data_IF_761404319251
#
_entry.id   IF_761404319251
#
_cell.length_a   1.000
_cell.length_b   1.000
_cell.length_c   1.000
_cell.angle_alpha   90.00
_cell.angle_beta   90.00
_cell.angle_gamma   90.00
#
_symmetry.space_group_name_H-M   'P 1'
#
loop_
_entity.id
_entity.type
_entity.pdbx_description
1 polymer ?
#
# COMPACT_ATOMS: atom_id res chain seq x y z
N UNK A 1 26.46 -1.17 -9.40
CA UNK A 1 25.36 -2.01 -9.79
C UNK A 1 24.32 -1.68 -8.07
N UNK A 2 22.96 -1.51 -8.04
CA UNK A 2 22.22 -1.39 -7.18
C UNK A 2 21.87 -2.90 -6.65
N UNK A 3 21.54 -2.52 -5.39
CA UNK A 3 21.03 -4.17 -4.82
C UNK A 3 19.98 -4.64 -5.15
N UNK A 4 19.30 -5.34 -5.49
CA UNK A 4 17.76 -5.58 -4.73
C UNK A 4 17.67 -5.61 -3.48
N UNK A 5 16.30 -5.54 -3.62
CA UNK A 5 15.41 -5.42 -2.29
C UNK A 5 14.22 -6.16 -2.69
N UNK A 6 13.57 -6.54 -1.55
CA UNK A 6 12.08 -6.86 -1.62
C UNK A 6 11.34 -5.77 -0.59
N UNK A 7 10.18 -5.64 -1.00
CA UNK A 7 9.40 -4.58 -0.12
C UNK A 7 7.60 -5.18 0.10
N UNK A 8 7.90 -5.94 1.59
CA UNK A 8 6.87 -6.16 2.09
C UNK A 8 5.41 -5.25 2.35
N UNK A 9 4.63 -5.33 1.91
CA UNK A 9 3.71 -4.67 2.60
C UNK A 9 2.63 -5.36 3.02
N UNK A 10 1.02 -4.39 3.84
CA UNK A 10 0.13 -4.76 3.61
C UNK A 10 -0.79 -3.19 3.80
N UNK A 11 -2.24 -3.82 3.75
CA UNK A 11 -2.76 -2.43 3.66
C UNK A 11 -4.39 -2.36 4.43
N UNK A 12 -4.68 -1.31 4.82
CA UNK A 12 -6.18 -1.55 5.51
C UNK A 12 -6.78 -0.88 4.99
N UNK A 13 -8.03 -0.80 4.45
CA UNK A 13 -9.31 -0.34 3.88
C UNK A 13 -10.71 -0.20 4.86
N UNK A 14 -11.05 0.87 4.32
CA UNK A 14 -12.05 1.03 4.57
C UNK A 14 -13.67 0.58 3.95
N UNK A 15 -13.39 -0.61 3.52
CA UNK A 15 -14.45 -1.19 2.62
C UNK A 15 -13.86 -2.15 1.48
N UNK A 16 -14.06 -3.48 1.10
CA UNK A 16 -14.08 -4.57 0.21
C UNK A 16 -13.83 -3.51 -1.51
N UNK A 17 -14.81 -2.62 -1.56
CA UNK A 17 -14.63 -2.53 -3.33
C UNK A 17 -13.89 -1.68 -3.70
N UNK A 18 -13.03 -1.93 -4.35
CA UNK A 18 -11.97 -1.13 -4.35
C UNK A 18 -11.77 0.02 -5.78
N UNK A 19 -13.60 0.02 -6.35
CA UNK A 19 -13.90 1.25 -7.13
C UNK A 19 -14.68 2.08 -6.10
N UNK A 20 -15.24 2.14 -4.87
CA UNK A 20 -15.46 2.64 -4.04
C UNK A 20 -15.00 3.19 -2.74
N UNK A 21 -14.08 2.43 -2.15
CA UNK A 21 -13.27 2.39 -1.17
C UNK A 21 -12.20 2.94 -1.18
N UNK A 22 -11.58 3.43 0.17
CA UNK A 22 -10.51 3.76 0.16
C UNK A 22 -9.03 3.01 1.18
N UNK A 23 -8.20 3.28 0.81
CA UNK A 23 -6.97 2.72 1.63
C UNK A 23 -6.86 3.86 3.26
N UNK A 24 -6.87 3.24 4.28
CA UNK A 24 -7.04 3.59 5.31
C UNK A 24 -5.19 3.45 6.40
N UNK A 25 -4.61 2.46 5.92
CA UNK A 25 -3.55 2.64 6.61
C UNK A 25 -2.46 1.80 5.48
N UNK A 26 -1.30 2.02 5.60
CA UNK A 26 0.11 1.59 4.30
C UNK A 26 0.95 0.54 5.51
N UNK A 27 0.96 0.06 5.99
CA UNK A 27 2.15 -0.70 6.26
C UNK A 27 3.48 -1.48 5.55
N UNK A 28 4.55 -1.43 5.59
CA UNK A 28 5.89 -1.54 4.33
C UNK A 28 6.93 -1.72 5.24
N UNK A 29 7.49 -2.68 5.00
CA UNK A 29 9.16 -2.96 5.23
C UNK A 29 10.08 -3.34 4.23
N UNK A 30 11.15 -3.17 4.44
CA UNK A 30 12.28 -3.55 2.91
C UNK A 30 13.02 -4.86 3.45
N UNK A 31 13.42 -5.39 3.00
CA UNK A 31 14.48 -6.49 3.46
C UNK A 31 15.91 -6.61 2.04
N UNK A 32 16.84 -7.29 2.50
CA UNK A 32 17.36 -7.67 1.09
C UNK A 32 16.96 -9.04 0.94
N UNK A 33 17.95 -9.94 0.13
CA UNK A 33 17.65 -10.98 -0.65
C UNK A 33 17.27 -12.06 0.80
N UNK A 34 18.16 -12.04 1.76
CA UNK A 34 18.54 -12.94 3.17
C UNK A 34 17.38 -12.27 4.03
N UNK A 35 16.54 -11.64 3.99
CA UNK A 35 15.37 -11.34 4.38
C UNK A 35 15.98 -10.39 5.91
N UNK A 36 16.67 -9.57 5.96
CA UNK A 36 17.71 -8.51 6.61
C UNK A 36 16.75 -7.19 6.37
N UNK A 37 16.78 -6.55 7.37
CA UNK A 37 15.21 -5.31 7.32
C UNK A 37 16.84 -4.58 6.87
N UNK A 38 16.00 -3.68 5.94
CA UNK A 38 16.78 -2.31 5.24
C UNK A 38 16.09 -0.81 5.69
N UNK A 39 16.27 -0.06 6.38
CA UNK A 39 15.88 0.76 6.62
C UNK A 39 15.20 0.64 7.92
N UNK A 40 13.97 1.75 7.72
CA UNK A 40 12.86 1.58 9.10
C UNK A 40 11.57 1.18 8.37
N UNK A 41 10.64 0.46 9.28
CA UNK A 41 8.95 0.02 8.78
C UNK A 41 8.70 1.62 8.26
N UNK A 42 7.83 1.52 7.32
CA UNK A 42 6.68 2.82 6.76
C UNK A 42 5.44 2.28 7.60
N UNK A 43 5.15 2.75 8.47
CA UNK A 43 3.18 2.97 8.71
C UNK A 43 2.19 3.85 8.83
N UNK A 44 2.13 4.27 7.75
CA UNK A 44 0.97 5.41 7.81
C UNK A 44 -0.34 5.47 7.66
N UNK A 45 -1.06 6.09 8.45
CA UNK A 45 -2.53 6.34 7.72
C UNK A 45 -3.19 7.39 7.06
N UNK A 46 -3.73 6.91 6.35
CA UNK A 46 -4.57 7.87 4.85
C UNK A 46 -5.82 8.76 5.86
N UNK A 47 -5.37 10.01 5.88
CA UNK A 47 -7.03 11.04 6.13
C UNK A 47 -8.07 10.71 5.03
N UNK A 48 -9.67 10.04 5.55
CA UNK A 48 -10.29 10.18 4.77
C UNK A 48 -10.62 11.64 3.91
N UNK A 49 -10.99 11.48 2.38
CA UNK A 49 -11.31 12.97 1.54
C UNK A 49 -13.29 13.22 2.19
N UNK A 50 -12.85 14.20 2.11
CA UNK A 50 -14.88 15.21 2.72
C UNK A 50 -15.94 14.23 1.53
N UNK A 51 -15.26 13.55 0.56
CA UNK A 51 -16.49 12.93 0.26
C UNK A 51 -16.88 11.47 -0.11
N UNK A 52 -16.06 10.71 1.16
CA UNK A 52 -16.25 9.68 1.12
C UNK A 52 -16.33 9.03 2.54
N UNK A 53 -17.39 8.49 2.63
CA UNK A 53 -17.68 7.64 4.10
C UNK A 53 -17.70 6.45 4.14
N UNK A 54 -16.70 6.47 4.92
CA UNK A 54 -15.92 4.53 5.75
C UNK A 54 -17.65 3.69 5.81
N UNK A 55 -17.13 2.86 5.60
CA UNK A 55 -18.04 1.33 6.26
C UNK A 55 -17.69 1.41 7.74
N UNK A 56 -18.61 1.13 8.20
CA UNK A 56 -19.02 0.59 9.66
C UNK A 56 -18.57 -0.58 10.06
N UNK A 57 -18.56 -1.38 9.19
CA UNK A 57 -18.17 -2.63 9.27
C UNK A 57 -16.55 -2.87 9.23
N UNK A 58 -16.43 -2.18 8.63
CA UNK A 58 -14.82 -2.20 7.83
C UNK A 58 -13.99 -1.06 9.18
N UNK A 59 -14.18 -0.65 9.57
CA UNK A 59 -13.95 0.09 11.05
C UNK A 59 -13.79 -1.09 12.46
N UNK A 60 -14.95 -1.68 12.15
CA UNK A 60 -15.00 -2.57 13.00
C UNK A 60 -14.02 -3.87 12.86
N UNK A 61 -13.46 -4.18 12.00
CA UNK A 61 -12.88 -5.40 11.70
C UNK A 61 -11.51 -4.72 11.61
N UNK A 62 -10.89 -3.64 11.56
CA UNK A 62 -9.60 -2.79 11.22
C UNK A 62 -9.16 -2.50 12.69
N UNK A 63 -10.09 -1.38 13.32
CA UNK A 63 -10.20 -1.20 14.62
C UNK A 63 -9.54 0.08 14.02
N UNK A 64 -9.40 0.67 12.77
CA UNK A 64 -9.37 1.90 12.64
C UNK A 64 -10.80 3.18 11.90
N UNK A 65 -10.82 3.74 13.10
CA UNK A 65 -12.13 4.37 13.09
C UNK A 65 -11.88 6.02 12.05
N UNK A 66 -12.61 6.54 11.51
CA UNK A 66 -12.81 7.50 10.84
C UNK A 66 -12.19 8.84 11.99
N UNK A 67 -12.47 8.63 12.87
CA UNK A 67 -11.73 10.07 14.24
C UNK A 67 -10.39 9.72 13.75
N UNK A 68 -10.19 8.09 14.38
CA UNK A 68 -8.72 7.81 14.43
C UNK A 68 -7.59 8.06 13.18
N UNK A 69 -8.24 8.15 11.94
CA UNK A 69 -7.92 8.18 10.58
C UNK A 69 -7.39 10.05 10.39
N UNK A 70 -8.79 10.59 10.91
CA UNK A 70 -9.11 11.86 10.51
C UNK A 70 -7.67 12.58 11.73
N UNK A 71 -7.48 11.95 12.76
CA UNK A 71 -6.23 12.84 13.93
C UNK A 71 -4.58 12.27 13.20
N UNK A 72 -4.77 11.35 13.02
CA UNK A 72 -3.50 10.35 12.49
C UNK A 72 -2.86 10.56 11.50
N UNK A 73 -3.85 10.58 10.24
CA UNK A 73 -3.66 10.19 8.87
C UNK A 73 -3.31 11.46 8.43
N UNK A 74 -2.04 11.86 7.28
CA UNK A 74 -1.97 12.22 6.22
C UNK A 74 -3.04 12.13 5.45
N UNK A 75 -2.88 13.55 4.65
CA UNK A 75 -4.00 13.80 2.85
C UNK A 75 -3.28 12.52 2.16
N UNK A 76 -4.21 12.25 1.29
CA UNK A 76 -4.03 10.94 0.14
C UNK A 76 -2.62 11.55 -0.44
N UNK A 77 -2.64 12.36 -1.08
CA UNK A 77 -1.80 12.89 -2.10
C UNK A 77 -0.27 12.51 -1.32
N UNK A 78 -0.18 13.01 -0.12
CA UNK A 78 1.05 13.15 1.08
C UNK A 78 1.25 11.12 1.04
N UNK A 79 0.29 10.67 1.64
CA UNK A 79 0.13 9.16 1.63
C UNK A 79 0.53 8.78 0.70
N UNK A 80 -0.01 8.83 -0.49
CA UNK A 80 0.53 8.22 -2.52
C UNK A 80 1.94 8.76 -2.25
N UNK A 81 2.46 9.43 -2.17
CA UNK A 81 3.72 10.02 -2.47
C UNK A 81 4.72 9.09 -1.76
N UNK A 82 4.35 9.10 -0.29
CA UNK A 82 5.33 8.06 0.24
C UNK A 82 5.18 7.10 0.10
N UNK A 83 4.70 6.18 -0.75
CA UNK A 83 4.43 5.04 -0.74
C UNK A 83 5.01 4.48 -2.11
N UNK A 84 4.75 5.48 -3.17
CA UNK A 84 5.06 5.83 -4.68
C UNK A 84 7.04 5.63 -4.50
N UNK A 85 7.69 6.61 -3.24
CA UNK A 85 9.16 6.59 -3.13
C UNK A 85 9.34 5.19 -3.13
N UNK A 86 8.46 4.50 -2.34
CA UNK A 86 9.17 2.87 -1.96
C UNK A 86 9.20 2.07 -3.08
N UNK A 87 7.78 2.08 -3.31
CA UNK A 87 7.34 0.76 -4.64
C UNK A 87 8.67 1.45 -5.69
N UNK A 88 8.71 2.48 -5.78
CA UNK A 88 9.65 2.98 -7.52
C UNK A 88 10.94 2.69 -7.35
N UNK A 89 11.80 2.60 -6.36
CA UNK A 89 13.19 2.43 -5.83
C UNK A 89 13.40 0.87 -7.07
N UNK A 90 14.95 1.01 -7.54
CA UNK A 90 15.30 0.32 -8.52
C UNK A 90 15.39 -1.03 -7.74
N UNK A 91 14.80 -2.65 -8.91
CA UNK A 91 15.17 -3.60 -8.18
C UNK A 91 14.22 -3.90 -7.32
N UNK A 92 13.34 -3.69 -7.10
CA UNK A 92 12.68 -3.95 -5.87
C UNK A 92 11.58 -4.86 -6.19
N UNK A 93 11.52 -5.86 -5.57
CA UNK A 93 10.05 -6.83 -5.80
C UNK A 93 9.29 -6.39 -4.59
N UNK A 94 8.14 -6.25 -5.26
CA UNK A 94 6.83 -5.94 -3.86
C UNK A 94 5.87 -6.98 -3.93
N UNK A 95 6.13 -7.22 -2.30
CA UNK A 95 5.43 -8.84 -1.72
C UNK A 95 4.15 -8.35 -0.99
N UNK A 96 3.36 -9.37 -1.15
CA UNK A 96 2.07 -9.35 -0.47
C UNK A 96 1.05 -10.36 0.07
N UNK A 97 0.59 -10.46 0.70
CA UNK A 97 -0.51 -11.69 0.52
C UNK A 97 -2.22 -11.04 0.27
N UNK A 98 -2.24 -12.16 -0.96
CA UNK A 98 -4.12 -12.15 -1.56
C UNK A 98 -3.49 -10.88 -2.37
N UNK A 99 -2.41 -9.92 -2.59
CA UNK A 99 -1.97 -8.52 -2.86
C UNK A 99 -2.82 -8.33 -4.55
N UNK A 100 -2.16 -9.33 -5.36
CA UNK A 100 -2.48 -8.95 -6.67
C UNK A 100 -3.81 -9.19 -6.56
N UNK A 101 -5.18 -9.77 -6.21
CA UNK A 101 -6.74 -9.86 -6.17
C UNK A 101 -6.84 -8.46 -5.64
N UNK A 102 -6.54 -7.79 -4.51
CA UNK A 102 -7.14 -6.98 -3.63
C UNK A 102 -5.99 -5.67 -3.76
N UNK A 103 -5.48 -5.91 -2.72
CA UNK A 103 -4.41 -4.54 -2.36
C UNK A 103 -4.35 -4.15 -3.62
N UNK A 104 -3.22 -4.68 -5.15
CA UNK A 104 -2.62 -3.89 -5.64
C UNK A 104 -3.89 -3.41 -6.64
N UNK A 105 -5.29 -3.69 -6.86
CA UNK A 105 -6.35 -2.92 -7.18
C UNK A 105 -6.67 -1.55 -6.44
N UNK A 106 -6.42 -1.89 -5.29
CA UNK A 106 -6.75 -0.28 -4.77
C UNK A 106 -5.58 0.59 -4.42
N UNK A 107 -4.46 0.07 -4.98
CA UNK A 107 -3.20 0.91 -4.82
C UNK A 107 -3.48 1.42 -6.24
N UNK A 108 -3.65 0.71 -7.76
CA UNK A 108 -3.81 1.27 -8.71
C UNK A 108 -4.29 2.32 -8.73
N UNK A 109 -5.98 2.22 -8.30
CA UNK A 109 -6.80 3.41 -7.96
C UNK A 109 -6.18 4.78 -7.64
N UNK A 110 -5.48 4.36 -6.10
CA UNK A 110 -5.08 5.00 -5.30
C UNK A 110 -3.76 6.47 -6.34
N UNK A 111 -2.78 5.62 -7.14
CA UNK A 111 -2.17 6.16 -8.07
C UNK A 111 -2.81 6.95 -8.71
N UNK A 112 -3.29 6.82 -9.58
CA UNK A 112 -4.73 7.03 -10.45
C UNK A 112 -5.03 8.02 -9.87
N UNK A 113 -5.85 8.39 -9.03
CA UNK A 113 -6.46 9.11 -8.29
C UNK A 113 -5.18 10.50 -7.80
N UNK A 114 -4.23 10.28 -7.69
CA UNK A 114 -3.67 11.19 -7.40
C UNK A 114 -1.79 11.44 -8.49
N UNK A 115 -2.49 11.17 -9.59
CA UNK A 115 -1.92 11.79 -10.55
C UNK A 115 -0.50 10.95 -10.58
N UNK A 116 -0.52 9.91 -10.11
CA UNK A 116 0.55 8.91 -10.69
C UNK A 116 0.44 8.02 -11.71
N UNK A 117 1.21 7.40 -12.47
CA UNK A 117 1.27 6.13 -13.22
C UNK A 117 0.96 5.17 -12.37
N UNK A 118 -0.75 4.16 -12.54
CA UNK A 118 -1.12 3.20 -11.98
C UNK A 118 -0.50 1.87 -12.00
N UNK A 119 0.72 1.92 -13.07
CA UNK A 119 1.06 0.45 -13.20
C UNK A 119 3.27 0.76 -13.41
N UNK A 120 3.36 1.62 -13.30
CA UNK A 120 4.98 2.02 -13.61
C UNK A 120 5.84 1.03 -12.72
N UNK A 121 5.20 1.25 -11.36
CA UNK A 121 5.78 0.40 -9.97
C UNK A 121 5.56 -0.98 -10.33
N UNK A 122 5.38 -1.45 -11.41
CA UNK A 122 4.69 -2.83 -11.29
C UNK A 122 6.15 -3.43 -12.28
N UNK A 123 6.83 -2.79 -13.33
CA UNK A 123 7.94 -3.24 -13.65
C UNK A 123 8.87 -2.24 -14.29
N UNK A 124 8.68 -0.90 -14.10
CA UNK A 124 10.32 -0.06 -14.59
C UNK A 124 11.24 -0.08 -13.54
N UNK A 125 12.11 -0.21 -14.23
CA UNK A 125 13.31 0.16 -13.31
C UNK A 125 13.79 -1.20 -12.51
N UNK A 126 13.45 -2.28 -13.57
CA UNK A 126 13.48 -3.74 -12.83
C UNK A 126 12.89 -4.19 -11.80
N UNK A 127 11.87 -3.47 -11.73
CA UNK A 127 10.61 -3.58 -10.43
C UNK A 127 10.05 -4.79 -10.76
N UNK A 128 9.88 -5.61 -9.98
CA UNK A 128 8.21 -6.77 -9.73
C UNK A 128 7.42 -6.83 -8.41
N UNK A 129 6.73 -7.58 -8.73
CA UNK A 129 5.38 -8.14 -7.68
C UNK A 129 5.63 -9.36 -7.33
N UNK A 130 4.87 -9.70 -6.61
CA UNK A 130 5.24 -10.91 -6.12
C UNK A 130 3.98 -11.04 -5.14
N UNK A 131 3.02 -12.14 -5.20
CA UNK A 131 1.95 -12.33 -3.53
C UNK A 131 2.16 -14.45 -3.25
N UNK A 132 2.86 -14.10 -2.24
CA UNK A 132 2.61 -15.32 -1.80
C UNK A 132 1.38 -16.63 -0.87
N UNK A 133 0.42 -15.83 -1.54
CA UNK A 133 -0.68 -16.69 -1.50
C UNK A 133 -0.83 -17.98 -1.60
N UNK A 134 -0.14 -18.03 -2.67
CA UNK A 134 0.12 -19.67 -3.59
C UNK A 134 1.03 -20.28 -2.71
N UNK A 135 1.91 -19.73 -2.02
CA UNK A 135 2.95 -20.79 -1.40
C UNK A 135 2.35 -21.20 0.12
N UNK A 136 1.25 -20.48 0.52
CA UNK A 136 1.09 -21.03 2.00
C UNK A 136 -0.76 -21.36 1.75
N UNK A 137 -0.78 -21.85 0.55
CA UNK A 137 -1.99 -22.89 0.58
C UNK A 137 -1.62 -24.29 0.80
#
# INVERSE_FOLDING_TARGET
>A
MSSSSIYWYDLETFGKNPQRDRICQFAGVRTDENLNIIGDPLVIFCRPSDDFLPSPFACLITGITPQKALAKGVNEFEFTRKINQEFSMPNTCVVGYNNIKFDDEFMRRLLYRNLFDPYEREYKNHNSRWDIIDMVR
#
